data_IF_973093293722
#
_entry.id   IF_973093293722
#
_cell.length_a   1.000
_cell.length_b   1.000
_cell.length_c   1.000
_cell.angle_alpha   90.00
_cell.angle_beta   90.00
_cell.angle_gamma   90.00
#
_symmetry.space_group_name_H-M   'P 1'
#
loop_
_entity.id
_entity.type
_entity.pdbx_description
1 polymer ?
#
# COMPACT_ATOMS: atom_id res chain seq x y z
N UNK A 1 -29.54 0.00 11.44
CA UNK A 1 -30.47 0.85 10.61
C UNK A 1 -29.95 2.06 10.60
N UNK A 2 -29.80 2.77 9.47
CA UNK A 2 -29.43 4.22 9.42
C UNK A 2 -30.87 5.17 8.61
N UNK A 3 -31.80 5.23 9.65
CA UNK A 3 -32.89 6.22 9.40
C UNK A 3 -32.77 7.05 9.14
N UNK A 4 -31.82 8.12 10.16
CA UNK A 4 -31.76 9.83 9.55
C UNK A 4 -30.97 9.98 8.41
N UNK A 5 -29.60 9.18 8.11
CA UNK A 5 -28.84 9.15 6.91
C UNK A 5 -29.73 8.99 5.60
N UNK A 6 -31.12 7.93 5.86
CA UNK A 6 -31.80 7.66 4.70
C UNK A 6 -32.99 8.68 4.20
N UNK A 7 -33.65 9.50 5.69
CA UNK A 7 -34.05 10.40 5.38
C UNK A 7 -33.60 12.24 5.15
N UNK A 8 -32.02 12.03 5.25
CA UNK A 8 -31.31 13.27 4.89
C UNK A 8 -30.81 13.01 3.35
N UNK A 9 -31.14 11.73 2.68
CA UNK A 9 -30.66 11.65 1.25
C UNK A 9 -29.12 11.24 1.65
N UNK A 10 -28.30 11.13 2.68
CA UNK A 10 -27.04 10.83 2.52
C UNK A 10 -27.15 9.39 2.07
N UNK A 11 -27.38 8.66 2.18
CA UNK A 11 -27.83 7.10 1.97
C UNK A 11 -28.85 6.82 0.70
N UNK A 12 -28.77 6.85 -0.60
CA UNK A 12 -29.67 6.13 -1.37
C UNK A 12 -29.60 5.01 -1.87
N UNK A 13 -30.77 4.32 -1.45
CA UNK A 13 -30.92 2.53 -2.07
C UNK A 13 -31.90 2.94 -3.67
N UNK A 14 -30.92 2.37 -4.56
CA UNK A 14 -31.28 1.97 -5.43
C UNK A 14 -31.61 0.87 -6.20
N UNK A 15 -32.85 0.40 -5.99
CA UNK A 15 -33.41 -0.90 -6.52
C UNK A 15 -33.99 -0.97 -8.08
N UNK A 16 -32.94 -1.55 -8.67
CA UNK A 16 -33.07 -1.79 -10.31
C UNK A 16 -33.83 -2.62 -10.62
N UNK A 17 -35.39 -1.71 -11.46
CA UNK A 17 -36.31 -2.89 -11.81
C UNK A 17 -35.93 -4.74 -12.50
N UNK A 18 -36.37 -5.62 -12.06
CA UNK A 18 -35.99 -6.94 -12.68
C UNK A 18 -36.30 -6.54 -14.27
N UNK A 19 -37.26 -5.69 -14.77
CA UNK A 19 -37.15 -5.65 -16.43
C UNK A 19 -35.92 -5.34 -16.79
N UNK A 20 -35.33 -4.23 -16.10
CA UNK A 20 -33.87 -4.31 -16.43
C UNK A 20 -32.85 -4.96 -16.48
N UNK A 21 -33.15 -6.26 -16.51
CA UNK A 21 -32.03 -6.99 -16.47
C UNK A 21 -32.20 -7.92 -17.56
N UNK A 22 -31.10 -8.65 -18.42
CA UNK A 22 -31.23 -9.49 -19.32
C UNK A 22 -31.07 -10.74 -18.73
N UNK A 23 -31.49 -11.75 -19.65
CA UNK A 23 -32.21 -13.58 -19.43
C UNK A 23 -30.68 -13.51 -18.68
N UNK A 24 -30.92 -14.11 -17.27
CA UNK A 24 -29.64 -14.52 -16.49
C UNK A 24 -29.36 -15.79 -16.91
N UNK A 25 -30.01 -16.73 -17.91
CA UNK A 25 -30.07 -17.84 -17.67
C UNK A 25 -29.59 -18.23 -19.43
N UNK A 26 -28.82 -19.44 -19.51
CA UNK A 26 -28.19 -19.63 -20.62
C UNK A 26 -26.91 -19.16 -20.92
N UNK A 27 -26.06 -18.12 -19.83
CA UNK A 27 -25.29 -17.15 -19.86
C UNK A 27 -23.56 -18.68 -20.69
N UNK A 28 -23.14 -17.78 -21.22
CA UNK A 28 -21.96 -17.97 -21.84
C UNK A 28 -20.92 -18.96 -20.81
N UNK A 29 -20.66 -19.98 -20.41
CA UNK A 29 -19.77 -21.05 -20.29
C UNK A 29 -18.06 -20.28 -19.66
N UNK A 30 -17.56 -19.67 -19.01
CA UNK A 30 -16.14 -19.49 -19.21
C UNK A 30 -15.38 -19.60 -18.03
N UNK A 31 -14.14 -19.96 -18.16
CA UNK A 31 -13.44 -19.74 -16.70
C UNK A 31 -13.80 -21.42 -15.95
N UNK A 32 -14.29 -22.06 -16.57
CA UNK A 32 -14.38 -23.16 -16.02
C UNK A 32 -15.40 -23.16 -14.19
N UNK A 33 -16.03 -21.97 -14.39
CA UNK A 33 -17.02 -21.85 -13.63
C UNK A 33 -18.37 -22.57 -13.56
N UNK A 34 -18.85 -22.61 -12.36
CA UNK A 34 -20.33 -23.45 -12.86
C UNK A 34 -21.46 -22.50 -12.76
N UNK A 35 -22.57 -23.19 -13.38
CA UNK A 35 -23.49 -21.80 -13.70
C UNK A 35 -24.04 -20.92 -13.00
N UNK A 36 -24.28 -21.36 -11.38
CA UNK A 36 -24.92 -20.71 -10.55
C UNK A 36 -23.36 -18.95 -10.04
N UNK A 37 -21.88 -19.30 -10.61
CA UNK A 37 -21.21 -18.82 -10.48
C UNK A 37 -21.26 -17.64 -11.53
N UNK A 38 -21.39 -18.22 -12.64
CA UNK A 38 -21.17 -17.52 -14.07
C UNK A 38 -22.45 -16.31 -13.92
N UNK A 39 -24.11 -16.77 -13.16
CA UNK A 39 -25.10 -16.02 -13.02
C UNK A 39 -24.68 -15.18 -12.23
N UNK A 40 -23.89 -15.35 -10.97
CA UNK A 40 -23.55 -14.35 -9.84
C UNK A 40 -23.04 -13.33 -10.71
N UNK A 41 -21.74 -13.76 -11.17
CA UNK A 41 -20.25 -12.49 -11.57
C UNK A 41 -21.35 -11.81 -12.58
N UNK A 42 -21.61 -12.33 -13.74
CA UNK A 42 -23.01 -11.64 -14.76
C UNK A 42 -23.70 -10.78 -14.00
N UNK A 43 -24.46 -11.13 -12.83
CA UNK A 43 -25.71 -9.96 -12.18
C UNK A 43 -24.45 -8.91 -11.53
N UNK A 44 -23.68 -9.45 -10.94
CA UNK A 44 -22.67 -8.46 -10.26
C UNK A 44 -22.06 -7.47 -11.17
N UNK A 45 -21.58 -7.40 -12.43
CA UNK A 45 -21.32 -6.50 -13.27
C UNK A 45 -22.89 -5.79 -13.78
N UNK A 46 -23.83 -6.39 -13.78
CA UNK A 46 -24.73 -5.62 -13.88
C UNK A 46 -25.41 -4.11 -12.83
N UNK A 47 -25.21 -5.01 -11.94
CA UNK A 47 -25.67 -4.79 -10.51
C UNK A 47 -24.85 -2.96 -10.34
N UNK A 48 -23.24 -3.12 -10.82
CA UNK A 48 -22.67 -1.90 -10.55
C UNK A 48 -22.83 -1.21 -11.86
N UNK A 49 -23.26 -1.67 -12.84
CA UNK A 49 -23.65 -0.60 -14.19
C UNK A 49 -24.41 -0.08 -13.95
N UNK A 50 -25.53 -0.38 -13.71
CA UNK A 50 -26.97 0.31 -13.35
C UNK A 50 -26.68 1.17 -12.22
N UNK A 51 -26.14 0.75 -11.06
CA UNK A 51 -25.71 1.77 -9.94
C UNK A 51 -24.60 3.11 -10.72
N UNK A 52 -23.97 2.31 -11.34
CA UNK A 52 -22.67 3.74 -11.97
C UNK A 52 -23.78 4.34 -13.06
N UNK A 53 -24.33 3.95 -13.76
CA UNK A 53 -25.57 4.69 -14.74
C UNK A 53 -26.48 5.73 -14.10
N UNK A 54 -26.76 4.70 -12.87
CA UNK A 54 -27.93 5.83 -12.23
C UNK A 54 -26.57 7.66 -11.50
N UNK A 55 -25.91 7.01 -10.85
CA UNK A 55 -25.08 8.18 -10.20
C UNK A 55 -24.25 8.78 -11.66
N UNK A 56 -24.50 8.83 -12.76
CA UNK A 56 -24.30 9.43 -13.69
C UNK A 56 -24.63 11.49 -13.07
N UNK A 57 -23.98 12.46 -13.52
CA UNK A 57 -24.38 13.52 -13.03
C UNK A 57 -24.21 14.39 -11.61
N UNK A 58 -24.64 13.06 -10.84
CA UNK A 58 -24.40 13.72 -8.72
C UNK A 58 -23.05 13.80 -8.68
N UNK A 59 -22.24 13.39 -8.93
CA UNK A 59 -20.92 14.05 -8.36
C UNK A 59 -19.85 14.15 -9.69
N UNK A 60 -18.61 14.97 -9.00
CA UNK A 60 -17.75 14.98 -10.08
C UNK A 60 -16.74 13.72 -10.46
N UNK A 61 -16.64 12.78 -9.06
CA UNK A 61 -16.02 11.68 -8.98
C UNK A 61 -16.98 10.51 -8.20
N UNK A 62 -16.85 9.02 -9.21
CA UNK A 62 -17.65 8.06 -8.53
C UNK A 62 -15.93 6.92 -7.76
N UNK A 63 -16.88 6.37 -6.54
CA UNK A 63 -15.88 5.69 -6.31
C UNK A 63 -16.11 3.93 -6.03
N UNK A 64 -16.21 3.28 -6.72
CA UNK A 64 -16.80 1.67 -6.18
C UNK A 64 -16.30 1.01 -5.24
N UNK A 65 -17.29 0.63 -4.54
CA UNK A 65 -16.99 0.09 -3.32
C UNK A 65 -17.95 -1.05 -3.10
N UNK A 66 -17.94 -2.40 -2.47
CA UNK A 66 -18.36 -3.43 -1.53
C UNK A 66 -18.74 -3.77 0.27
N UNK A 67 -19.89 -3.92 0.52
CA UNK A 67 -20.63 -3.86 1.78
C UNK A 67 -19.90 -4.50 2.80
N UNK A 68 -18.60 -4.98 3.00
CA UNK A 68 -17.77 -5.45 3.41
C UNK A 68 -16.54 -4.99 3.76
N UNK A 69 -16.20 -3.82 3.49
CA UNK A 69 -15.06 -2.61 3.49
C UNK A 69 -14.67 -1.87 5.07
N UNK A 70 -13.93 -1.94 5.31
CA UNK A 70 -13.47 -1.08 6.70
C UNK A 70 -12.44 0.10 5.85
N UNK A 71 -12.32 1.24 6.68
CA UNK A 71 -11.95 2.11 6.21
C UNK A 71 -10.75 2.76 7.58
N UNK A 72 -9.87 3.87 7.43
CA UNK A 72 -9.27 4.36 8.39
C UNK A 72 -9.99 5.95 8.37
N UNK A 73 -9.74 6.84 9.78
CA UNK A 73 -10.09 8.15 10.05
C UNK A 73 -9.71 8.78 9.14
N UNK A 74 -10.60 9.82 8.49
CA UNK A 74 -10.05 11.11 7.41
C UNK A 74 -9.75 10.72 6.07
N UNK A 75 -10.05 9.38 5.52
CA UNK A 75 -10.51 8.50 4.26
C UNK A 75 -10.82 9.45 2.96
N UNK A 76 -12.06 10.42 3.38
CA UNK A 76 -12.82 11.58 2.56
C UNK A 76 -11.18 12.08 2.21
N UNK A 77 -10.56 12.84 3.18
CA UNK A 77 -9.43 13.42 2.98
C UNK A 77 -8.38 13.11 1.97
N UNK A 78 -7.84 11.91 2.68
CA UNK A 78 -6.76 11.04 1.78
C UNK A 78 -7.02 10.90 0.08
N UNK A 79 -8.23 10.52 0.08
CA UNK A 79 -9.01 10.07 -1.14
C UNK A 79 -8.75 10.90 -2.29
N UNK A 80 -9.38 12.53 -1.76
CA UNK A 80 -9.28 13.57 -1.90
C UNK A 80 -8.24 14.24 -2.69
N UNK A 81 -7.32 14.00 -1.91
CA UNK A 81 -5.62 14.62 -1.75
C UNK A 81 -5.33 13.78 -2.81
N UNK A 82 -5.15 12.17 -2.69
CA UNK A 82 -4.82 11.16 -3.81
C UNK A 82 -5.15 11.61 -5.32
N UNK A 83 -6.48 12.48 -5.38
CA UNK A 83 -7.40 12.49 -6.72
C UNK A 83 -6.71 13.73 -7.24
N UNK A 84 -6.05 14.70 -6.47
CA UNK A 84 -5.21 15.86 -6.70
C UNK A 84 -4.04 15.39 -7.10
N UNK A 85 -3.13 14.86 -6.29
CA UNK A 85 -1.51 14.68 -6.73
C UNK A 85 -1.40 13.64 -7.90
N UNK A 86 -2.72 13.14 -8.66
CA UNK A 86 -2.44 11.93 -9.54
C UNK A 86 -2.47 12.90 -10.33
N UNK A 87 -3.10 14.12 -11.07
CA UNK A 87 -3.35 15.13 -12.09
C UNK A 87 -4.25 14.40 -13.10
N UNK A 88 -4.08 14.57 -14.42
CA UNK A 88 -5.38 14.50 -15.40
C UNK A 88 -5.49 12.93 -16.07
N UNK A 89 -3.95 12.73 -15.96
CA UNK A 89 -3.96 11.15 -17.12
C UNK A 89 -4.12 10.00 -16.90
N UNK A 90 -4.97 9.95 -15.90
CA UNK A 90 -5.61 8.81 -15.52
C UNK A 90 -6.96 8.29 -15.68
N UNK A 91 -7.86 7.08 -15.80
CA UNK A 91 -8.96 7.01 -15.84
C UNK A 91 -9.44 5.88 -14.90
N UNK A 92 -8.73 5.32 -13.85
CA UNK A 92 -9.31 5.01 -12.88
C UNK A 92 -7.90 5.20 -11.55
N UNK A 93 -7.94 5.82 -10.90
CA UNK A 93 -7.06 5.38 -9.95
C UNK A 93 -7.58 4.56 -8.21
N UNK A 94 -6.97 3.61 -7.75
CA UNK A 94 -6.75 2.36 -6.39
C UNK A 94 -6.54 2.35 -5.90
N UNK A 95 -7.87 2.43 -4.74
CA UNK A 95 -7.52 3.10 -2.85
C UNK A 95 -7.96 1.52 -2.49
N UNK A 96 -7.66 0.66 -3.23
CA UNK A 96 -7.35 -0.91 -2.65
C UNK A 96 -6.69 -1.96 -3.42
N UNK A 97 -5.99 -2.72 -3.47
CA UNK A 97 -4.67 -3.88 -4.22
C UNK A 97 -6.11 -4.43 -5.08
N UNK A 98 -7.02 -5.16 -4.40
CA UNK A 98 -7.94 -5.83 -4.45
C UNK A 98 -9.36 -5.83 -5.62
N UNK A 99 -9.22 -5.94 -6.89
CA UNK A 99 -10.48 -6.34 -7.52
C UNK A 99 -10.64 -5.07 -7.68
N UNK A 100 -12.58 -5.20 -8.06
CA UNK A 100 -13.44 -4.00 -7.63
C UNK A 100 -13.67 -3.15 -7.36
N UNK A 101 -13.05 -3.10 -5.39
CA UNK A 101 -13.03 -2.34 -4.48
C UNK A 101 -11.73 -0.94 -4.75
N UNK A 102 -12.81 0.14 -4.13
CA UNK A 102 -11.66 1.19 -3.82
C UNK A 102 -11.63 1.96 -5.18
N UNK A 103 -11.72 1.71 -6.72
CA UNK A 103 -11.88 2.35 -7.81
C UNK A 103 -12.18 3.40 -7.92
N UNK A 104 -11.52 4.71 -8.33
CA UNK A 104 -11.93 5.94 -8.50
C UNK A 104 -12.23 6.32 -9.77
N UNK A 105 -13.28 6.72 -10.47
CA UNK A 105 -13.57 6.81 -11.61
C UNK A 105 -13.96 8.58 -11.78
N UNK A 106 -13.71 9.37 -12.77
CA UNK A 106 -14.19 10.33 -13.27
C UNK A 106 -15.48 10.12 -13.94
N UNK A 107 -16.51 11.08 -13.41
CA UNK A 107 -18.12 11.25 -13.74
C UNK A 107 -18.16 10.80 -15.21
N UNK A 108 -17.26 11.93 -16.07
CA UNK A 108 -17.31 11.98 -17.14
C UNK A 108 -16.98 10.48 -18.14
N UNK A 109 -16.26 9.61 -17.75
CA UNK A 109 -15.79 7.98 -17.78
C UNK A 109 -16.85 6.87 -17.54
N UNK A 110 -18.39 7.47 -17.05
CA UNK A 110 -18.64 6.11 -16.09
C UNK A 110 -19.79 5.83 -17.84
N UNK A 111 -19.95 7.09 -18.35
CA UNK A 111 -20.89 6.25 -19.57
C UNK A 111 -20.22 5.20 -20.18
N UNK A 112 -19.02 5.43 -20.32
CA UNK A 112 -18.12 4.44 -21.80
C UNK A 112 -17.51 3.17 -20.56
N UNK A 113 -17.78 3.13 -19.33
CA UNK A 113 -17.59 2.43 -18.09
C UNK A 113 -18.66 1.36 -18.19
N UNK A 114 -20.12 1.82 -18.15
CA UNK A 114 -21.37 1.77 -18.28
C UNK A 114 -21.74 0.55 -19.27
N UNK A 115 -21.19 0.96 -20.51
CA UNK A 115 -21.44 1.08 -21.66
C UNK A 115 -20.15 -0.66 -22.33
N UNK A 116 -19.11 -0.34 -21.33
CA UNK A 116 -18.45 -1.65 -21.52
C UNK A 116 -18.55 -2.56 -20.57
N UNK A 117 -19.18 -2.85 -19.08
CA UNK A 117 -19.61 -3.25 -18.65
C UNK A 117 -21.29 -4.04 -18.76
N UNK A 118 -22.11 -3.42 -19.19
CA UNK A 118 -23.35 -4.05 -20.01
C UNK A 118 -22.98 -4.60 -21.14
N UNK A 119 -21.74 -4.48 -22.07
CA UNK A 119 -21.69 -5.06 -23.79
C UNK A 119 -21.49 -6.53 -23.17
N UNK A 120 -20.10 -6.56 -21.98
CA UNK A 120 -19.63 -7.94 -21.84
C UNK A 120 -19.90 -8.36 -20.08
N UNK A 121 -20.65 -8.41 -19.76
CA UNK A 121 -21.01 -9.01 -18.56
C UNK A 121 -21.18 -10.63 -18.36
N UNK A 122 -21.55 -11.17 -19.73
CA UNK A 122 -20.90 -12.75 -19.95
C UNK A 122 -20.22 -12.95 -20.35
N UNK A 123 -19.08 -12.37 -20.65
CA UNK A 123 -17.81 -12.84 -20.62
C UNK A 123 -16.89 -12.64 -19.58
N UNK A 124 -16.91 -11.86 -19.54
CA UNK A 124 -16.18 -11.15 -18.07
C UNK A 124 -16.34 -10.69 -16.65
N UNK A 125 -15.74 -11.00 -15.32
CA UNK A 125 -16.15 -10.43 -14.14
C UNK A 125 -16.03 -8.87 -14.67
N UNK A 126 -16.59 -8.50 -13.05
CA UNK A 126 -16.00 -6.96 -13.23
C UNK A 126 -14.55 -6.40 -13.19
N UNK A 127 -13.97 -7.31 -12.38
CA UNK A 127 -12.65 -7.04 -12.36
C UNK A 127 -11.54 -6.97 -13.33
N UNK A 128 -12.34 -7.88 -14.03
CA UNK A 128 -11.43 -7.81 -15.58
C UNK A 128 -12.15 -6.81 -16.18
N UNK A 129 -13.04 -6.32 -16.39
CA UNK A 129 -13.56 -5.32 -16.81
C UNK A 129 -12.88 -3.94 -16.73
N UNK A 130 -12.84 -3.62 -15.40
CA UNK A 130 -11.62 -2.84 -14.90
C UNK A 130 -10.34 -2.66 -15.83
N UNK A 131 -9.58 -3.65 -15.81
CA UNK A 131 -8.62 -3.63 -16.05
C UNK A 131 -8.65 -3.72 -17.43
N UNK A 132 -9.26 -3.85 -18.33
CA UNK A 132 -9.80 -3.54 -19.93
C UNK A 132 -10.00 -2.25 -19.88
N UNK A 133 -10.61 -1.55 -19.23
CA UNK A 133 -11.15 -0.41 -19.59
C UNK A 133 -9.90 0.74 -19.31
N UNK A 134 -9.14 0.40 -18.18
CA UNK A 134 -7.68 0.90 -17.94
C UNK A 134 -6.43 0.81 -18.88
N UNK A 135 -6.84 -0.26 -20.00
CA UNK A 135 -6.05 -0.82 -20.76
C UNK A 135 -6.64 0.11 -22.51
N UNK A 136 -7.77 0.31 -22.57
CA UNK A 136 -8.63 0.80 -23.91
C UNK A 136 -8.49 2.53 -23.62
N UNK A 137 -8.41 2.87 -22.52
CA UNK A 137 -8.17 4.40 -22.51
C UNK A 137 -6.57 4.08 -21.75
N UNK A 138 -5.81 3.44 -22.23
CA UNK A 138 -4.57 4.12 -22.08
C UNK A 138 -3.50 4.14 -21.18
N UNK A 139 -3.99 4.26 -19.63
CA UNK A 139 -3.58 4.55 -18.55
C UNK A 139 -2.47 3.31 -18.19
N UNK A 140 -1.52 3.44 -18.99
CA UNK A 140 0.14 2.23 -18.55
C UNK A 140 0.13 2.35 -17.17
N UNK A 141 0.51 3.26 -16.82
CA UNK A 141 1.19 3.61 -15.30
C UNK A 141 -0.30 3.38 -14.50
N UNK A 142 0.07 2.55 -13.25
CA UNK A 142 -0.72 2.17 -12.20
C UNK A 142 -0.49 3.17 -10.85
N UNK A 143 -2.19 3.62 -10.72
CA UNK A 143 -1.87 4.74 -9.62
C UNK A 143 -2.54 3.92 -8.89
N UNK A 144 -2.05 3.76 -7.89
CA UNK A 144 -2.52 3.13 -6.20
C UNK A 144 -2.44 3.74 -5.02
N UNK A 145 -3.17 4.39 -4.05
CA UNK A 145 -2.80 4.65 -2.93
C UNK A 145 -2.29 3.42 -2.30
N UNK A 146 -1.02 3.95 -1.23
CA UNK A 146 -0.36 3.38 -0.62
C UNK A 146 0.10 3.99 0.58
N UNK A 147 0.14 3.75 1.73
CA UNK A 147 -0.87 2.64 2.19
C UNK A 147 -2.56 2.69 1.70
N UNK A 148 -2.64 1.57 1.36
CA UNK A 148 -4.08 1.27 0.59
C UNK A 148 -5.77 1.95 1.71
N UNK A 149 -6.75 2.52 1.53
CA UNK A 149 -7.71 3.35 2.29
C UNK A 149 -8.82 2.37 2.85
N UNK A 150 -8.82 1.67 1.76
CA UNK A 150 -10.03 0.59 1.87
C UNK A 150 -9.33 -1.01 1.93
N UNK A 151 -10.03 -1.74 3.15
CA UNK A 151 -10.12 -3.23 3.24
C UNK A 151 -11.21 -4.06 3.42
N UNK A 152 -10.83 -4.94 2.26
CA UNK A 152 -12.04 -5.96 2.81
C UNK A 152 -11.74 -7.21 3.55
N UNK A 153 -12.69 -6.82 4.73
CA UNK A 153 -12.91 -7.90 5.21
C UNK A 153 -13.83 -8.99 5.19
N UNK A 154 -14.56 -9.54 4.12
CA UNK A 154 -15.05 -10.66 3.88
C UNK A 154 -14.62 -11.75 3.99
N UNK A 155 -14.53 -12.55 4.94
CA UNK A 155 -14.13 -13.99 4.79
C UNK A 155 -14.74 -15.21 4.71
N UNK A 156 -15.99 -15.09 4.36
CA UNK A 156 -16.72 -15.83 3.45
C UNK A 156 -17.87 -15.26 2.34
N UNK A 157 -17.12 -15.80 0.89
CA UNK A 157 -18.05 -15.71 -0.06
C UNK A 157 -19.72 -16.62 0.11
N UNK A 158 -20.64 -15.63 -0.55
CA UNK A 158 -21.70 -15.77 -0.88
C UNK A 158 -21.38 -17.33 -1.78
N UNK A 159 -20.67 -17.59 -2.24
CA UNK A 159 -20.43 -18.28 -2.95
C UNK A 159 -19.63 -19.91 -1.98
N UNK A 160 -20.35 -21.11 -2.24
CA UNK A 160 -19.98 -21.98 -1.26
C UNK A 160 -18.31 -22.97 -1.42
N UNK A 161 -17.64 -23.08 -0.62
CA UNK A 161 -16.26 -23.04 -0.56
C UNK A 161 -15.29 -22.21 -0.95
N UNK A 162 -15.49 -21.08 -1.12
CA UNK A 162 -14.73 -19.47 -1.04
C UNK A 162 -14.43 -19.04 0.08
N UNK A 163 -13.06 -19.98 1.01
CA UNK A 163 -12.17 -19.12 1.55
C UNK A 163 -11.65 -18.07 1.07
N UNK A 164 -11.19 -17.17 1.10
CA UNK A 164 -10.71 -15.94 0.82
C UNK A 164 -9.40 -15.52 1.72
N UNK A 165 -7.95 -15.75 1.27
CA UNK A 165 -6.83 -15.37 2.09
C UNK A 165 -6.82 -13.70 2.30
N UNK A 166 -6.84 -13.29 3.53
CA UNK A 166 -6.91 -11.84 3.90
C UNK A 166 -5.31 -11.02 3.72
N UNK A 167 -4.37 -11.99 2.91
CA UNK A 167 -3.27 -11.43 3.19
C UNK A 167 -2.51 -9.93 2.51
N UNK A 168 -3.13 -9.98 1.03
CA UNK A 168 -2.70 -8.74 0.40
C UNK A 168 -3.14 -7.48 0.94
N UNK A 169 -4.90 -7.34 1.15
CA UNK A 169 -5.29 -5.87 1.84
C UNK A 169 -4.79 -5.64 2.75
N UNK A 170 -4.73 -6.79 3.82
CA UNK A 170 -4.41 -6.63 5.48
C UNK A 170 -2.94 -6.01 4.92
N UNK A 171 -1.75 -6.25 4.08
CA UNK A 171 -0.63 -6.20 4.15
C UNK A 171 -0.60 -4.49 3.97
N UNK A 172 -0.48 -3.92 2.51
CA UNK A 172 -1.22 -2.48 2.42
C UNK A 172 -1.86 -1.63 3.51
N UNK A 173 -2.54 -2.33 3.83
CA UNK A 173 -3.43 -1.53 5.07
C UNK A 173 -3.05 -1.28 5.96
N UNK A 174 -2.36 -2.36 6.44
CA UNK A 174 -1.44 -2.19 7.83
C UNK A 174 -0.70 -1.63 7.64
N UNK A 175 0.23 -0.95 6.88
CA UNK A 175 1.10 -0.21 6.67
C UNK A 175 1.55 1.01 7.79
N UNK A 176 0.15 1.39 7.96
CA UNK A 176 0.57 3.05 8.70
C UNK A 176 0.39 2.72 10.63
N UNK A 177 0.69 1.26 10.76
CA UNK A 177 0.98 1.28 12.23
C UNK A 177 2.13 0.70 12.30
N UNK A 178 2.99 1.54 13.19
CA UNK A 178 4.11 1.29 13.71
C UNK A 178 4.03 0.40 15.09
N UNK A 179 4.79 -0.61 14.50
CA UNK A 179 4.91 -2.07 15.24
C UNK A 179 6.30 -1.84 16.41
N UNK A 180 7.62 -1.41 16.13
CA UNK A 180 8.55 -0.89 16.70
C UNK A 180 8.01 0.06 17.91
N UNK A 181 8.49 -0.33 19.49
CA UNK A 181 8.60 0.42 20.47
C UNK A 181 9.53 1.43 20.67
N UNK A 182 10.39 1.66 19.27
CA UNK A 182 12.10 1.93 19.81
C UNK A 182 11.55 3.47 20.64
N UNK A 183 12.78 4.21 20.99
CA UNK A 183 12.77 5.56 21.86
C UNK A 183 12.59 6.20 20.81
N UNK A 184 13.86 6.03 19.55
CA UNK A 184 13.64 7.06 18.63
C UNK A 184 14.11 8.45 18.89
N UNK A 185 15.30 8.79 19.45
CA UNK A 185 15.35 10.08 20.02
C UNK A 185 15.65 11.34 18.69
N UNK A 186 15.57 12.67 19.21
CA UNK A 186 15.79 13.46 18.20
C UNK A 186 17.27 13.27 16.81
N UNK A 187 16.84 12.84 15.45
CA UNK A 187 18.03 12.58 14.82
C UNK A 187 17.65 13.22 13.96
N UNK A 188 18.71 13.59 12.89
CA UNK A 188 19.07 13.61 11.49
C UNK A 188 18.94 12.19 10.44
N UNK A 189 18.10 12.59 9.54
CA UNK A 189 18.28 10.88 9.27
C UNK A 189 18.16 11.53 7.42
N UNK A 190 19.32 10.67 6.74
CA UNK A 190 20.27 10.95 6.03
C UNK A 190 20.43 9.83 5.08
N UNK A 191 20.15 9.75 3.73
CA UNK A 191 20.18 9.08 2.77
C UNK A 191 20.75 8.77 1.42
N UNK A 192 21.49 8.36 0.92
CA UNK A 192 21.83 8.17 -0.64
C UNK A 192 20.66 7.89 -1.79
N UNK A 193 20.00 7.18 -1.21
CA UNK A 193 19.17 6.05 -1.73
C UNK A 193 18.26 7.27 -2.74
N UNK A 194 17.40 6.75 -4.06
CA UNK A 194 16.64 7.37 -4.62
C UNK A 194 15.57 7.15 -3.83
N UNK A 195 14.75 8.37 -3.86
CA UNK A 195 13.09 8.72 -3.12
C UNK A 195 12.35 7.98 -4.20
N UNK A 196 11.03 7.08 -4.22
CA UNK A 196 10.04 7.16 -5.01
C UNK A 196 9.19 7.95 -4.20
N UNK A 197 8.56 9.02 -4.96
CA UNK A 197 7.29 10.27 -4.71
C UNK A 197 7.73 10.77 -2.99
N UNK A 198 7.06 10.43 -2.71
CA UNK A 198 7.62 11.39 -0.95
C UNK A 198 7.50 10.19 0.23
N UNK A 199 7.94 9.50 0.12
CA UNK A 199 8.22 8.04 0.83
C UNK A 199 9.79 8.15 1.47
N UNK A 200 10.18 9.67 1.92
CA UNK A 200 11.35 9.85 2.61
C UNK A 200 11.63 9.31 3.55
N UNK A 201 12.97 9.17 4.43
CA UNK A 201 13.59 7.93 5.15
C UNK A 201 12.96 8.63 6.36
N UNK A 202 13.46 9.38 6.73
CA UNK A 202 12.70 10.33 7.82
C UNK A 202 10.95 9.48 8.30
N UNK A 203 10.53 9.46 7.49
CA UNK A 203 9.22 8.87 7.52
C UNK A 203 9.19 7.72 8.65
N UNK A 204 10.17 6.36 8.29
CA UNK A 204 10.21 5.38 8.41
C UNK A 204 10.93 5.78 10.12
N UNK A 205 11.59 6.52 10.52
CA UNK A 205 11.98 7.05 12.03
C UNK A 205 10.93 7.50 12.57
N UNK A 206 9.90 7.95 12.33
CA UNK A 206 9.21 9.19 12.82
C UNK A 206 7.91 8.11 13.57
N UNK A 207 7.90 8.58 14.75
CA UNK A 207 7.05 8.29 15.58
C UNK A 207 5.77 8.43 15.83
N UNK A 208 5.38 9.68 15.10
CA UNK A 208 4.23 10.40 15.32
C UNK A 208 3.21 9.83 13.69
N UNK A 209 3.84 10.20 12.62
CA UNK A 209 3.58 9.96 11.64
C UNK A 209 4.04 8.03 11.32
N UNK A 210 2.96 7.47 10.74
CA UNK A 210 3.30 6.22 10.53
C UNK A 210 3.29 5.67 9.32
N UNK A 211 3.63 6.51 8.38
CA UNK A 211 4.59 6.23 7.08
C UNK A 211 5.67 5.75 7.19
N UNK A 212 6.61 5.22 5.90
CA UNK A 212 7.31 4.34 5.73
C UNK A 212 8.47 4.73 4.68
N UNK A 213 9.53 4.10 4.09
CA UNK A 213 10.50 4.95 3.28
C UNK A 213 10.12 4.18 2.28
N UNK A 214 10.07 4.61 0.86
CA UNK A 214 10.28 3.62 -0.26
C UNK A 214 11.15 4.02 -1.04
N UNK A 215 12.19 3.82 -1.84
CA UNK A 215 12.56 4.07 -2.26
C UNK A 215 13.65 3.09 -3.39
N UNK A 216 14.99 3.62 -4.08
CA UNK A 216 15.49 2.62 -5.09
C UNK A 216 16.83 2.91 -4.84
N UNK A 217 18.11 1.84 -5.32
CA UNK A 217 19.13 1.83 -4.97
C UNK A 217 19.84 2.61 -6.41
N UNK A 218 20.85 4.03 -6.16
CA UNK A 218 21.11 4.87 -6.59
C UNK A 218 22.54 4.32 -7.26
N UNK A 219 23.41 4.10 -6.25
CA UNK A 219 24.78 3.16 -6.64
C UNK A 219 24.85 2.59 -5.97
N UNK A 220 26.40 1.72 -5.88
CA UNK A 220 26.50 0.32 -5.08
C UNK A 220 27.39 0.58 -3.79
N UNK A 221 27.27 1.72 -3.38
CA UNK A 221 27.55 2.17 -2.27
C UNK A 221 26.47 2.92 -1.69
N UNK A 222 25.02 2.46 -1.01
CA UNK A 222 24.01 3.22 -0.62
C UNK A 222 24.32 3.18 0.63
N UNK A 223 23.41 4.34 1.48
CA UNK A 223 23.53 4.02 3.18
C UNK A 223 22.03 4.69 3.31
N UNK A 224 21.77 4.50 4.67
CA UNK A 224 20.86 5.21 5.54
C UNK A 224 21.58 5.57 6.60
N UNK A 225 21.97 6.84 7.52
CA UNK A 225 22.33 7.43 8.54
C UNK A 225 21.73 7.90 9.01
N UNK A 226 21.48 7.92 10.49
CA UNK A 226 20.96 8.41 11.71
C UNK A 226 22.10 8.90 12.69
N UNK A 227 21.93 10.39 12.27
CA UNK A 227 23.06 11.36 12.73
C UNK A 227 21.99 11.70 14.57
N UNK A 228 22.09 11.57 15.48
CA UNK A 228 21.46 12.05 16.81
C UNK A 228 21.63 13.31 17.00
N UNK A 229 21.31 14.49 17.09
CA UNK A 229 21.35 15.44 17.34
C UNK A 229 22.02 15.71 19.09
N UNK A 230 21.70 14.74 19.81
CA UNK A 230 22.61 14.65 21.20
C UNK A 230 23.04 13.10 21.22
N UNK A 231 24.77 12.95 21.59
CA UNK A 231 24.82 11.69 21.48
C UNK A 231 23.62 10.71 22.76
N UNK A 232 23.85 9.57 22.30
CA UNK A 232 22.82 8.45 22.96
C UNK A 232 23.74 7.24 23.28
N UNK A 233 23.27 7.11 24.26
CA UNK A 233 23.25 5.05 25.14
C UNK A 233 22.63 4.48 24.35
N UNK A 234 22.88 4.30 22.76
CA UNK A 234 22.01 3.03 21.92
C UNK A 234 22.19 1.72 22.85
N UNK A 235 21.38 1.34 23.26
CA UNK A 235 21.16 -0.24 23.54
C UNK A 235 20.97 -1.23 22.46
N UNK A 236 20.31 -0.87 21.49
CA UNK A 236 19.49 -1.78 20.39
C UNK A 236 19.41 -1.24 19.22
N UNK A 237 19.41 -1.27 17.68
CA UNK A 237 18.86 -0.83 16.48
C UNK A 237 18.22 -2.33 15.90
N UNK A 238 16.73 -1.82 15.33
CA UNK A 238 16.00 -2.83 14.58
C UNK A 238 15.59 -1.55 13.27
N UNK A 239 15.87 -2.49 12.07
CA UNK A 239 15.04 -1.84 10.91
C UNK A 239 14.02 -2.83 9.93
N UNK A 240 13.19 -2.92 10.14
CA UNK A 240 11.98 -3.60 9.37
C UNK A 240 11.99 -3.51 7.73
N UNK A 241 12.76 -3.83 6.92
CA UNK A 241 12.52 -3.97 5.44
C UNK A 241 11.90 -5.15 4.73
N UNK A 242 11.20 -4.40 3.48
CA UNK A 242 10.80 -5.00 2.97
C UNK A 242 9.50 -5.10 3.26
N UNK A 243 7.91 -5.95 2.65
CA UNK A 243 6.66 -5.96 2.73
C UNK A 243 7.00 -7.06 3.54
N UNK A 244 6.38 -7.61 4.57
CA UNK A 244 6.16 -9.11 5.36
C UNK A 244 5.24 -9.65 4.87
N UNK A 245 4.81 -10.44 4.21
CA UNK A 245 3.84 -11.36 3.64
C UNK A 245 3.91 -12.62 4.50
N UNK A 246 2.64 -13.01 5.67
CA UNK A 246 2.56 -13.67 6.11
C UNK A 246 2.34 -15.45 5.19
N UNK A 247 3.79 -16.21 5.63
CA UNK A 247 4.03 -17.03 4.84
C UNK A 247 3.13 -18.19 3.89
N UNK A 248 1.66 -18.41 4.93
CA UNK A 248 0.83 -19.48 4.22
C UNK A 248 -0.03 -18.49 3.03
N UNK A 249 0.47 -17.32 2.38
CA UNK A 249 -0.23 -17.01 1.43
C UNK A 249 0.40 -17.42 -0.17
N UNK A 250 1.20 -18.23 -0.22
CA UNK A 250 2.70 -18.18 -1.10
C UNK A 250 1.92 -19.00 -2.16
N UNK A 251 0.73 -19.15 -2.79
CA UNK A 251 0.44 -20.05 -4.06
C UNK A 251 -0.68 -19.62 -4.80
N UNK A 252 -1.60 -18.27 -4.70
CA UNK A 252 -2.47 -17.45 -5.47
C UNK A 252 -2.07 -17.17 -6.35
N UNK A 253 -2.15 -17.45 -8.05
CA UNK A 253 -1.84 -17.08 -9.44
C UNK A 253 -2.29 -15.52 -9.33
N UNK A 254 -3.78 -15.60 -8.63
CA UNK A 254 -4.13 -13.90 -8.83
C UNK A 254 -3.02 -13.01 -8.60
N UNK A 255 -1.90 -13.22 -7.81
CA UNK A 255 -0.96 -12.43 -6.83
C UNK A 255 0.44 -12.26 -7.33
N UNK A 256 -0.38 -11.72 -9.03
CA UNK A 256 0.92 -11.07 -10.04
C UNK A 256 1.55 -9.89 -9.15
N UNK A 257 0.91 -8.71 -8.74
CA UNK A 257 1.37 -7.69 -8.41
C UNK A 257 1.93 -7.78 -6.71
N UNK A 258 1.82 -9.15 -5.97
CA UNK A 258 2.50 -9.23 -4.78
C UNK A 258 4.39 -9.31 -5.04
N UNK A 259 4.03 -10.45 -6.31
CA UNK A 259 5.55 -10.50 -6.69
C UNK A 259 6.46 -9.71 -6.84
N UNK A 260 6.20 -8.17 -7.22
CA UNK A 260 6.59 -7.39 -7.71
C UNK A 260 7.94 -6.31 -6.91
N UNK A 261 6.95 -5.97 -5.37
CA UNK A 261 7.51 -5.50 -4.55
C UNK A 261 7.92 -6.73 -3.09
N UNK A 262 7.62 -7.59 -3.08
CA UNK A 262 8.21 -8.94 -2.46
C UNK A 262 9.79 -8.97 -2.18
N UNK A 263 10.66 -8.18 -2.85
CA UNK A 263 11.70 -8.59 -3.24
C UNK A 263 12.30 -6.94 -2.57
N UNK A 264 11.81 -6.00 -2.07
CA UNK A 264 12.28 -4.65 -2.18
C UNK A 264 12.99 -4.75 -0.51
N UNK A 265 13.36 -6.08 0.21
CA UNK A 265 13.75 -6.04 1.51
C UNK A 265 15.38 -5.32 1.35
N UNK A 266 15.49 -5.31 2.52
CA UNK A 266 17.71 -5.05 2.54
C UNK A 266 17.99 -6.50 2.65
N UNK A 267 18.38 -7.50 1.47
CA UNK A 267 19.18 -8.64 1.74
C UNK A 267 20.67 -8.54 2.67
N UNK A 268 21.42 -7.73 2.18
CA UNK A 268 22.74 -7.53 2.36
C UNK A 268 23.47 -6.64 3.08
N UNK A 269 23.63 -6.34 4.66
CA UNK A 269 24.04 -4.44 5.18
C UNK A 269 24.85 -4.83 6.26
N UNK A 270 25.20 -3.83 6.68
CA UNK A 270 26.80 -3.86 7.30
C UNK A 270 26.26 -2.03 8.31
N UNK A 271 26.97 -2.51 9.65
CA UNK A 271 26.74 -1.10 10.39
C UNK A 271 27.83 -0.24 11.31
N UNK A 272 27.67 0.96 10.46
CA UNK A 272 28.83 1.53 11.46
C UNK A 272 28.40 2.51 12.26
N UNK A 273 29.45 2.78 13.29
CA UNK A 273 29.48 3.90 14.21
C UNK A 273 30.24 4.62 14.12
N UNK A 274 29.80 6.38 14.56
CA UNK A 274 30.53 7.85 15.16
C UNK A 274 30.19 8.00 16.20
N UNK A 275 31.30 8.32 17.24
CA UNK A 275 31.24 9.19 18.53
C UNK A 275 31.07 10.59 18.13
N UNK A 276 31.46 11.28 16.89
CA UNK A 276 31.79 12.43 16.72
C UNK A 276 30.89 13.17 15.82
N UNK A 277 29.89 13.74 16.23
CA UNK A 277 28.96 14.69 15.78
C UNK A 277 29.87 15.94 15.09
N UNK A 278 29.36 16.02 13.52
CA UNK A 278 30.30 17.57 12.74
C UNK A 278 28.74 17.94 12.46
N UNK A 279 28.69 19.39 12.84
CA UNK A 279 27.45 20.39 12.59
C UNK A 279 28.22 21.15 11.12
N UNK A 280 27.07 21.09 10.22
CA UNK A 280 27.71 21.88 9.34
C UNK A 280 26.25 22.67 9.32
N UNK A 281 26.57 24.22 8.84
CA UNK A 281 25.71 24.83 8.77
C UNK A 281 24.02 24.61 8.06
N UNK A 282 24.09 23.33 7.43
CA UNK A 282 22.41 22.97 6.95
C UNK A 282 22.35 21.61 7.35
N UNK A 283 22.67 20.89 8.08
CA UNK A 283 22.94 19.36 8.80
C UNK A 283 23.78 19.02 9.82
N UNK A 284 23.70 18.56 10.70
CA UNK A 284 24.03 17.35 11.26
C UNK A 284 24.93 15.79 10.65
N UNK A 285 25.96 15.65 10.77
CA UNK A 285 26.60 14.54 9.96
C UNK A 285 27.67 13.93 11.07
N UNK A 286 28.29 12.96 10.53
CA UNK A 286 29.40 12.37 11.49
C UNK A 286 30.43 12.33 10.34
N UNK A 287 31.95 12.15 11.08
CA UNK A 287 32.96 12.09 9.87
C UNK A 287 33.73 10.43 11.07
N UNK A 288 34.67 9.91 10.76
CA UNK A 288 35.71 8.72 10.81
C UNK A 288 34.21 7.77 11.77
N UNK A 289 33.89 6.48 10.33
CA UNK A 289 33.16 5.37 10.86
C UNK A 289 34.13 4.57 11.51
N UNK A 290 33.43 3.86 12.57
CA UNK A 290 33.99 2.37 13.20
C UNK A 290 32.86 1.53 12.89
N UNK A 291 33.50 0.04 12.05
CA UNK A 291 32.38 -1.13 12.23
C UNK A 291 32.12 -1.61 13.48
N UNK A 292 30.35 -1.40 13.47
CA UNK A 292 29.64 -2.06 14.53
C UNK A 292 29.36 -3.71 14.43
N UNK A 293 29.21 -3.53 13.18
CA UNK A 293 28.41 -4.93 12.71
C UNK A 293 28.74 -5.15 11.36
N UNK A 294 29.74 -5.98 10.88
CA UNK A 294 30.42 -6.72 9.67
C UNK A 294 29.38 -7.17 8.62
N UNK A 295 29.31 -7.60 7.36
CA UNK A 295 28.36 -7.99 6.72
C UNK A 295 27.70 -9.02 6.65
N UNK A 296 26.51 -8.93 6.88
CA UNK A 296 25.57 -9.84 7.89
C UNK A 296 24.33 -9.87 6.16
N UNK A 297 23.97 -10.75 6.47
CA UNK A 297 22.56 -11.31 5.33
C UNK A 297 21.26 -11.54 5.99
N UNK A 298 20.18 -11.11 6.13
CA UNK A 298 18.69 -11.64 6.65
C UNK A 298 18.34 -10.10 7.14
N UNK A 299 17.47 -10.26 8.34
CA UNK A 299 17.05 -9.44 9.63
C UNK A 299 18.11 -8.41 9.61
N UNK A 300 17.79 -6.90 9.93
CA UNK A 300 18.73 -5.64 10.33
C UNK A 300 18.01 -5.71 12.03
N UNK A 301 18.73 -6.41 12.78
CA UNK A 301 18.64 -5.97 14.04
C UNK A 301 19.98 -6.07 14.55
N UNK A 302 20.65 -5.22 15.62
CA UNK A 302 21.51 -5.31 16.65
C UNK A 302 21.66 -4.86 17.78
N UNK A 303 21.77 -5.94 18.64
CA UNK A 303 21.52 -5.88 20.22
C UNK A 303 23.02 -5.54 20.69
N UNK A 304 23.21 -5.02 22.57
CA UNK A 304 24.38 -4.88 23.19
C UNK A 304 25.38 -3.69 21.92
N UNK A 305 24.56 -2.87 21.63
CA UNK A 305 25.19 -1.56 21.04
C UNK A 305 26.11 -0.90 21.55
N UNK A 306 25.44 -0.09 23.09
CA UNK A 306 26.31 -0.08 24.05
C UNK A 306 27.85 -0.55 24.34
N UNK A 307 27.41 -1.72 24.57
CA UNK A 307 28.89 -2.37 24.66
C UNK A 307 29.60 -2.30 23.74
N UNK A 308 29.62 -2.92 22.52
CA UNK A 308 30.14 -2.99 21.68
C UNK A 308 30.91 -1.72 20.71
N UNK A 309 30.37 -0.14 21.31
CA UNK A 309 30.95 0.92 21.11
C UNK A 309 31.32 1.40 21.94
N UNK A 310 31.74 0.92 23.05
CA UNK A 310 32.31 1.17 24.89
C UNK A 310 31.99 3.04 24.94
N UNK A 311 30.39 3.10 24.52
CA UNK A 311 30.16 4.23 25.08
C UNK A 311 28.76 5.07 24.24
N UNK A 312 28.89 6.00 24.37
CA UNK A 312 27.65 6.94 23.47
C UNK A 312 27.67 6.93 21.77
N UNK A 313 26.98 7.31 21.04
CA UNK A 313 26.99 7.00 19.72
C UNK A 313 26.40 8.31 19.17
N UNK A 314 27.12 9.39 18.42
CA UNK A 314 26.59 10.32 17.68
C UNK A 314 25.88 9.84 15.94
N UNK A 315 26.33 9.14 15.32
CA UNK A 315 25.50 8.07 14.31
C UNK A 315 25.81 7.35 14.61
N UNK A 316 24.78 6.28 13.46
CA UNK A 316 25.01 5.28 13.42
C UNK A 316 24.68 5.14 11.57
N UNK A 317 25.65 4.41 10.79
CA UNK A 317 25.20 3.86 9.44
C UNK A 317 24.82 2.71 8.84
N UNK A 318 23.63 1.88 8.40
CA UNK A 318 23.14 1.30 7.57
C UNK A 318 23.78 1.83 6.43
N UNK A 319 24.98 0.54 5.97
CA UNK A 319 25.67 0.54 4.46
C UNK A 319 24.45 -0.77 3.52
N UNK A 320 23.80 -0.51 2.73
CA UNK A 320 22.94 -1.39 2.09
C UNK A 320 24.10 -2.19 0.98
N UNK A 321 24.29 -3.11 0.77
CA UNK A 321 25.36 -3.83 0.35
C UNK A 321 24.75 -4.30 -1.02
N UNK A 322 23.71 -5.44 -0.89
CA UNK A 322 23.18 -6.03 -2.21
C UNK A 322 21.86 -5.88 -1.72
N UNK A 323 21.06 -5.08 -2.83
CA UNK A 323 19.66 -4.48 -3.08
C UNK A 323 20.02 -4.26 -4.47
N UNK A 324 19.21 -5.17 -5.71
CA UNK A 324 19.09 -4.66 -6.78
C UNK A 324 17.38 -4.01 -7.02
N UNK A 325 17.65 -2.52 -7.50
CA UNK A 325 16.14 -1.78 -7.77
C UNK A 325 15.62 -1.20 -6.04
N UNK A 326 14.67 -1.48 -6.11
CA UNK A 326 14.09 -1.11 -4.58
C UNK A 326 14.22 -1.68 -3.29
N UNK A 327 13.60 -0.81 -2.44
CA UNK A 327 14.14 -0.58 -1.20
C UNK A 327 13.30 -0.12 -0.43
N UNK A 328 12.21 -0.82 0.56
CA UNK A 328 11.07 -0.94 1.55
C UNK A 328 11.95 -0.72 2.57
N UNK A 329 11.65 0.00 3.76
CA UNK A 329 12.23 0.20 5.29
C UNK A 329 11.02 1.08 5.39
N UNK A 330 10.21 -0.23 6.25
CA UNK A 330 9.05 -0.03 7.19
C UNK A 330 8.91 0.89 8.00
N UNK A 331 10.12 0.75 9.33
CA UNK A 331 10.28 1.20 10.41
C UNK A 331 11.88 1.02 10.87
N UNK A 332 12.62 2.08 11.41
CA UNK A 332 13.43 1.61 11.92
C UNK A 332 12.92 2.17 13.58
N UNK A 333 13.57 1.41 14.55
CA UNK A 333 13.57 1.12 15.92
C UNK A 333 14.92 1.30 16.90
N UNK A 334 15.27 2.13 17.18
CA UNK A 334 16.27 2.96 18.32
C UNK A 334 15.83 2.65 19.28
N UNK A 335 16.43 2.16 20.25
CA UNK A 335 16.54 1.81 21.53
C UNK A 335 17.61 2.52 22.48
N UNK A 336 17.41 3.18 23.40
CA UNK A 336 18.51 3.82 24.32
C UNK A 336 17.93 3.84 25.82
N UNK A 337 19.32 3.70 26.53
CA UNK A 337 19.05 3.69 28.31
C UNK A 337 19.18 5.22 28.30
N UNK A 338 18.39 5.39 29.28
CA UNK A 338 17.82 6.59 30.20
C UNK A 338 19.25 7.25 30.93
#
# INVERSE_FOLDING_TARGET
MFPKELSDEFILIHNASSEKYPALEHLKQNFGDSTMRVKWRAKQTLDAAFLMQYCQDMAEYYVHIEDDVITRPGYVREITEFIKESGSSWSILELSFVGAIGKVFRNSDLPKLVSLLTSFYEEQPIDYLFMYFKSLTVQAKQYVRIPTVFKHIGVKSTLVNQTRSDGMDSLYFNLQQKRLKGDNPNATIQTNLGVYQEYYIDKAYNKINSDFFWGYTKSSKNFVLIAFNVPQNVTKLVIESGFVADENNLHNPLNVSSNLHRRDYIKKWSLDYSNELVSKETSSTCEVFRILQEYVEGPIQVDDVLRKTNGHVSCLRLSVISQVNWIFIREIGVYVTS
#
